data_IF_871354180039
#
_entry.id   IF_871354180039
#
_cell.length_a   1.000
_cell.length_b   1.000
_cell.length_c   1.000
_cell.angle_alpha   90.00
_cell.angle_beta   90.00
_cell.angle_gamma   90.00
#
_symmetry.space_group_name_H-M   'P 1'
#
loop_
_entity.id
_entity.type
_entity.pdbx_description
1 polymer ?
#
# COMPACT_ATOMS: atom_id res chain seq x y z
N UNK A 1 21.20 -18.80 32.02
CA UNK A 1 19.81 -18.27 32.61
C UNK A 1 18.93 -19.37 31.59
N UNK A 2 18.08 -19.99 32.47
CA UNK A 2 17.02 -21.35 31.98
C UNK A 2 15.84 -20.49 32.04
N UNK A 3 14.73 -20.66 30.79
CA UNK A 3 13.87 -20.07 30.45
C UNK A 3 12.28 -20.91 31.46
N UNK A 4 12.85 -21.40 32.60
CA UNK A 4 11.65 -21.61 33.72
C UNK A 4 12.41 -21.17 34.65
N UNK A 5 13.41 -20.15 34.53
CA UNK A 5 13.79 -19.55 35.59
C UNK A 5 13.19 -17.99 35.44
N UNK A 6 12.75 -17.66 34.17
CA UNK A 6 12.30 -16.23 33.82
C UNK A 6 11.49 -15.83 34.10
N UNK A 7 10.63 -15.03 34.43
CA UNK A 7 9.64 -14.33 34.85
C UNK A 7 8.51 -13.96 33.91
N UNK A 8 7.37 -14.79 34.29
CA UNK A 8 5.67 -14.53 33.63
C UNK A 8 6.14 -13.56 32.45
N UNK A 9 6.33 -11.80 32.99
CA UNK A 9 6.46 -11.13 32.13
C UNK A 9 7.37 -11.04 31.28
N UNK A 10 8.98 -11.94 31.74
CA UNK A 10 9.69 -11.84 30.42
C UNK A 10 9.60 -13.00 29.93
N UNK A 11 8.75 -14.11 29.95
CA UNK A 11 8.55 -14.81 28.84
C UNK A 11 7.19 -14.77 28.05
N UNK A 12 6.34 -13.60 28.21
CA UNK A 12 5.80 -12.84 27.71
C UNK A 12 6.27 -12.40 26.70
N UNK A 13 7.18 -11.38 26.85
CA UNK A 13 7.81 -10.46 26.64
C UNK A 13 8.84 -10.95 25.06
N UNK A 14 9.37 -12.03 25.61
CA UNK A 14 9.86 -13.00 24.48
C UNK A 14 8.79 -13.86 23.52
N UNK A 15 7.73 -14.32 24.39
CA UNK A 15 6.66 -14.96 23.42
C UNK A 15 6.06 -14.04 22.27
N UNK A 16 5.97 -12.17 22.65
CA UNK A 16 5.93 -11.20 21.58
C UNK A 16 6.72 -11.32 20.23
N UNK A 17 8.06 -12.00 20.65
CA UNK A 17 8.91 -11.71 19.37
C UNK A 17 8.96 -12.94 18.90
N UNK A 18 8.06 -14.08 19.07
CA UNK A 18 8.00 -15.15 18.35
C UNK A 18 7.10 -15.01 17.36
N UNK A 19 7.40 -15.88 16.28
CA UNK A 19 6.84 -16.06 14.76
C UNK A 19 5.47 -17.08 15.13
N UNK A 20 4.57 -16.71 14.56
CA UNK A 20 2.96 -18.15 14.95
C UNK A 20 3.38 -19.15 14.83
N UNK A 21 4.63 -19.67 13.99
CA UNK A 21 4.82 -21.01 14.19
C UNK A 21 5.87 -21.60 15.39
N UNK A 22 6.71 -20.59 15.65
CA UNK A 22 7.73 -20.99 16.85
C UNK A 22 6.38 -20.93 18.43
N UNK A 23 5.05 -20.22 18.20
CA UNK A 23 4.36 -19.96 19.33
C UNK A 23 3.58 -21.08 19.14
N UNK A 24 3.54 -21.72 18.28
CA UNK A 24 3.01 -23.17 17.75
C UNK A 24 3.54 -23.99 18.63
N UNK A 25 4.51 -23.87 18.14
CA UNK A 25 5.58 -25.14 19.16
C UNK A 25 5.94 -25.53 20.36
N UNK A 26 6.19 -23.42 20.76
CA UNK A 26 6.07 -23.52 22.22
C UNK A 26 4.92 -24.05 23.10
N UNK A 27 3.43 -23.65 22.37
CA UNK A 27 2.43 -23.71 22.98
C UNK A 27 2.35 -25.74 23.72
N UNK A 28 2.98 -26.46 22.93
CA UNK A 28 3.13 -27.96 22.57
C UNK A 28 4.21 -28.24 23.53
N UNK A 29 5.14 -27.43 24.25
CA UNK A 29 6.33 -27.82 25.41
C UNK A 29 5.63 -28.15 26.34
N UNK A 30 4.85 -27.46 27.51
CA UNK A 30 4.22 -27.42 28.37
C UNK A 30 2.93 -27.27 28.61
N UNK A 31 1.87 -27.27 29.85
CA UNK A 31 0.97 -26.28 30.35
C UNK A 31 1.28 -25.21 30.58
N UNK A 32 2.42 -24.63 31.37
CA UNK A 32 2.88 -23.52 31.75
C UNK A 32 3.39 -22.37 30.61
N UNK A 33 3.88 -23.13 29.43
CA UNK A 33 4.28 -22.63 28.14
C UNK A 33 2.80 -21.82 27.12
N UNK A 34 2.12 -23.11 27.37
CA UNK A 34 0.46 -22.91 26.87
C UNK A 34 0.07 -21.77 27.56
N UNK A 35 0.20 -21.77 28.66
CA UNK A 35 -0.79 -20.25 29.25
C UNK A 35 0.24 -19.10 29.18
N UNK A 36 1.44 -19.36 28.77
CA UNK A 36 2.26 -17.98 28.46
C UNK A 36 1.28 -17.79 26.66
N UNK A 37 1.68 -18.81 26.08
CA UNK A 37 0.85 -18.47 24.57
C UNK A 37 -0.02 -18.03 24.15
N UNK A 38 -1.18 -18.90 25.29
CA UNK A 38 -2.51 -18.12 25.49
C UNK A 38 -2.71 -16.89 25.87
N UNK A 39 -1.93 -16.88 27.13
CA UNK A 39 -2.49 -15.11 27.69
C UNK A 39 -1.45 -13.88 26.91
N UNK A 40 -0.67 -14.33 26.13
CA UNK A 40 0.25 -13.41 25.32
C UNK A 40 -0.63 -13.08 23.92
N UNK A 41 -1.08 -12.18 23.53
CA UNK A 41 -1.45 -11.73 22.80
C UNK A 41 -0.76 -11.76 21.13
N UNK A 42 -1.21 -12.35 20.21
CA UNK A 42 -0.33 -12.47 18.77
C UNK A 42 -1.06 -10.91 18.08
N UNK A 43 0.14 -10.51 17.36
CA UNK A 43 0.01 -9.10 16.76
C UNK A 43 1.06 -9.49 15.32
N UNK A 44 0.37 -10.26 14.29
CA UNK A 44 0.64 -10.07 12.96
C UNK A 44 1.32 -9.00 12.74
N UNK A 45 2.58 -9.27 11.62
CA UNK A 45 3.50 -7.75 11.64
C UNK A 45 2.49 -7.87 9.91
N UNK A 46 2.13 -8.72 8.83
CA UNK A 46 1.33 -8.50 8.02
C UNK A 46 0.17 -9.52 8.35
N UNK A 47 -0.73 -9.29 7.55
CA UNK A 47 -2.20 -9.88 7.52
C UNK A 47 -3.04 -9.97 6.09
N UNK A 48 -2.50 -10.55 5.10
CA UNK A 48 -3.26 -10.37 3.70
C UNK A 48 -4.29 -11.43 3.51
N UNK A 49 -5.36 -10.99 2.64
CA UNK A 49 -6.29 -11.72 1.79
C UNK A 49 -6.47 -12.06 0.47
N UNK A 50 -6.61 -12.58 0.01
CA UNK A 50 -6.33 -12.80 -1.53
C UNK A 50 -7.46 -13.55 -2.28
N UNK A 51 -8.31 -13.64 -3.37
CA UNK A 51 -8.76 -14.54 -3.91
C UNK A 51 -8.64 -14.64 -5.30
N UNK A 52 -8.49 -15.52 -5.86
CA UNK A 52 -8.36 -15.81 -7.18
C UNK A 52 -8.89 -17.29 -7.74
N UNK A 53 -9.32 -17.55 -9.34
CA UNK A 53 -9.90 -18.30 -9.63
C UNK A 53 -9.23 -19.42 -9.87
N UNK A 54 -9.97 -20.48 -9.58
CA UNK A 54 -9.16 -22.24 -9.76
C UNK A 54 -9.10 -22.46 -11.11
N UNK A 55 -8.01 -22.71 -12.01
CA UNK A 55 -7.63 -23.38 -13.33
C UNK A 55 -8.34 -24.78 -13.59
N UNK A 56 -8.50 -25.74 -12.29
CA UNK A 56 -9.38 -26.86 -12.36
C UNK A 56 -10.73 -26.70 -12.38
N UNK A 57 -11.75 -26.17 -12.33
CA UNK A 57 -12.95 -25.95 -12.64
C UNK A 57 -13.83 -24.69 -12.29
N UNK A 58 -14.46 -24.34 -13.58
CA UNK A 58 -15.34 -23.06 -13.17
C UNK A 58 -15.80 -22.85 -11.95
N UNK A 59 -15.94 -21.62 -11.74
CA UNK A 59 -17.13 -21.44 -9.97
C UNK A 59 -16.25 -21.75 -9.02
N UNK A 60 -14.84 -22.43 -9.25
CA UNK A 60 -14.08 -22.69 -7.85
C UNK A 60 -12.77 -21.85 -8.05
N UNK A 61 -13.40 -21.29 -6.80
CA UNK A 61 -12.10 -20.18 -6.22
C UNK A 61 -11.17 -20.60 -4.97
N UNK A 62 -10.13 -19.92 -4.65
CA UNK A 62 -9.34 -20.26 -3.56
C UNK A 62 -9.67 -18.65 -2.85
N UNK A 63 -9.57 -19.04 -1.65
CA UNK A 63 -9.17 -17.45 -0.79
C UNK A 63 -8.02 -18.14 0.02
N UNK A 64 -6.87 -17.35 -0.02
CA UNK A 64 -5.33 -17.22 0.12
C UNK A 64 -5.57 -16.56 1.69
N UNK A 65 -5.32 -16.62 2.50
CA UNK A 65 -4.70 -16.01 3.99
C UNK A 65 -3.47 -16.15 4.26
N UNK A 66 -2.97 -15.22 4.24
CA UNK A 66 -1.38 -15.22 4.72
C UNK A 66 -1.30 -14.36 6.16
N UNK A 67 -0.91 -14.94 7.14
CA UNK A 67 -0.51 -13.85 8.43
C UNK A 67 0.91 -14.16 8.98
N UNK A 68 1.94 -13.21 8.44
CA UNK A 68 2.99 -13.72 8.90
C UNK A 68 3.89 -14.82 8.11
N UNK A 69 4.03 -15.93 8.69
CA UNK A 69 4.72 -17.28 8.41
C UNK A 69 3.64 -18.23 7.79
N UNK A 70 2.44 -17.76 8.21
CA UNK A 70 1.34 -18.54 8.41
C UNK A 70 0.55 -18.77 6.84
N UNK A 71 -0.22 -19.76 6.39
CA UNK A 71 -0.62 -19.77 5.20
C UNK A 71 -1.99 -20.65 5.38
N UNK A 72 -2.82 -19.93 5.12
CA UNK A 72 -4.47 -20.84 4.86
C UNK A 72 -4.55 -20.42 3.42
N UNK A 73 -5.23 -21.96 2.43
CA UNK A 73 -5.85 -21.74 1.40
C UNK A 73 -7.37 -22.07 2.02
N UNK A 74 -8.35 -21.22 1.49
CA UNK A 74 -9.80 -21.96 1.67
C UNK A 74 -10.43 -22.46 -0.31
N UNK A 75 -10.44 -23.56 -0.29
CA UNK A 75 -9.92 -24.01 -1.73
C UNK A 75 -11.58 -24.65 -1.92
N UNK A 76 -12.81 -23.89 -2.55
CA UNK A 76 -14.10 -23.97 -2.24
C UNK A 76 -15.02 -23.75 -4.00
N UNK A 77 -15.72 -24.71 -3.64
CA UNK A 77 -16.84 -24.49 -4.93
C UNK A 77 -18.25 -24.77 -4.26
N UNK A 78 -19.38 -23.77 -4.23
CA UNK A 78 -20.50 -23.77 -3.81
C UNK A 78 -20.81 -24.15 -1.92
N UNK A 79 -21.53 -25.55 -1.94
CA UNK A 79 -21.19 -25.55 -0.36
C UNK A 79 -20.40 -26.42 0.29
N UNK A 80 -18.58 -26.86 -0.69
CA UNK A 80 -18.03 -27.94 -0.60
C UNK A 80 -16.22 -27.05 -0.63
N UNK A 81 -15.49 -27.02 0.83
CA UNK A 81 -14.56 -26.23 0.98
C UNK A 81 -13.29 -27.22 1.24
N UNK A 82 -11.88 -27.34 0.66
CA UNK A 82 -11.24 -28.29 0.89
C UNK A 82 -9.91 -26.81 1.95
N UNK A 83 -9.92 -26.77 2.84
CA UNK A 83 -8.89 -26.19 3.68
C UNK A 83 -7.72 -27.03 3.93
N UNK A 84 -6.49 -26.27 3.10
CA UNK A 84 -5.28 -26.66 3.14
C UNK A 84 -4.12 -25.44 4.18
N UNK A 85 -3.28 -25.73 4.89
CA UNK A 85 -2.51 -25.31 6.06
C UNK A 85 -1.02 -25.12 5.92
N UNK A 86 -0.56 -24.02 5.86
CA UNK A 86 1.13 -23.88 5.10
C UNK A 86 1.94 -23.31 6.28
N UNK A 87 3.43 -23.25 5.83
CA UNK A 87 4.34 -22.12 6.53
C UNK A 87 4.58 -21.74 5.17
N UNK A 88 4.85 -20.25 5.03
CA UNK A 88 5.66 -19.37 4.10
C UNK A 88 5.11 -19.89 2.70
N UNK A 89 4.10 -19.95 2.77
CA UNK A 89 3.28 -20.68 1.27
C UNK A 89 3.35 -22.08 1.24
N UNK A 90 4.33 -23.01 1.78
CA UNK A 90 4.47 -24.21 1.51
C UNK A 90 3.35 -25.18 2.28
N UNK A 91 2.31 -26.11 1.66
CA UNK A 91 1.55 -27.00 2.10
C UNK A 91 2.34 -27.87 3.25
N UNK A 92 1.70 -28.00 4.08
CA UNK A 92 1.83 -28.54 5.60
C UNK A 92 0.94 -30.03 5.40
N UNK A 93 1.85 -31.53 5.07
CA UNK A 93 1.43 -32.72 4.44
C UNK A 93 0.49 -33.73 6.00
N UNK A 94 -0.95 -33.43 5.48
CA UNK A 94 -1.53 -34.10 6.95
C UNK A 94 -2.70 -32.88 7.40
N UNK A 95 -2.36 -31.75 7.23
CA UNK A 95 -3.10 -30.66 7.38
C UNK A 95 -4.81 -30.40 6.72
N UNK A 96 -5.03 -31.18 5.45
CA UNK A 96 -5.76 -30.53 5.03
C UNK A 96 -7.02 -30.89 5.20
N UNK A 97 -7.93 -30.31 5.19
CA UNK A 97 -9.69 -30.80 5.97
C UNK A 97 -10.94 -30.13 4.76
N UNK A 98 -11.45 -31.27 5.05
CA UNK A 98 -12.99 -30.90 3.74
C UNK A 98 -13.68 -30.61 4.78
N UNK A 99 -14.68 -29.64 4.43
CA UNK A 99 -15.96 -29.17 4.78
C UNK A 99 -16.73 -29.06 4.01
N UNK A 100 -18.36 -29.47 4.54
CA UNK A 100 -19.54 -29.19 3.47
C UNK A 100 -20.14 -28.08 4.01
N UNK A 101 -19.05 -26.79 3.37
CA UNK A 101 -19.49 -25.37 3.89
C UNK A 101 -18.55 -24.72 3.04
N UNK A 102 -19.76 -23.01 2.71
CA UNK A 102 -19.04 -22.60 2.07
C UNK A 102 -18.01 -21.96 1.92
N UNK A 103 -17.05 -21.29 1.40
CA UNK A 103 -15.63 -21.29 1.82
C UNK A 103 -15.78 -20.14 2.27
N UNK A 104 -16.86 -18.87 1.95
CA UNK A 104 -16.88 -17.57 2.88
C UNK A 104 -17.33 -17.73 4.09
N UNK A 105 -18.12 -18.21 3.96
CA UNK A 105 -18.60 -18.70 5.40
C UNK A 105 -17.24 -19.25 6.73
N UNK A 106 -16.39 -20.39 5.87
CA UNK A 106 -15.50 -20.87 6.74
C UNK A 106 -14.52 -19.58 7.25
N UNK A 107 -13.83 -18.63 6.19
CA UNK A 107 -13.39 -17.44 6.17
C UNK A 107 -14.10 -16.93 6.85
N UNK A 108 -15.30 -16.72 7.01
CA UNK A 108 -15.92 -15.62 7.92
C UNK A 108 -15.79 -15.87 9.77
N UNK A 109 -15.84 -17.27 10.00
CA UNK A 109 -15.74 -18.30 10.89
C UNK A 109 -13.91 -18.02 11.80
N UNK A 110 -13.46 -18.48 10.56
CA UNK A 110 -12.04 -18.06 10.15
C UNK A 110 -11.09 -16.42 11.25
N UNK A 111 -11.84 -15.36 10.41
CA UNK A 111 -11.63 -14.21 10.66
C UNK A 111 -12.23 -13.66 12.05
N UNK A 112 -13.53 -14.18 12.26
CA UNK A 112 -14.20 -14.15 13.85
C UNK A 112 -13.26 -14.51 14.92
N UNK A 113 -12.45 -15.33 14.62
CA UNK A 113 -11.62 -16.27 15.55
C UNK A 113 -10.34 -15.54 15.64
N UNK A 114 -10.42 -14.72 15.07
CA UNK A 114 -9.15 -13.34 14.99
C UNK A 114 -9.50 -12.17 16.09
N UNK A 115 -10.59 -11.97 15.57
CA UNK A 115 -11.53 -10.73 16.23
C UNK A 115 -11.38 -10.52 17.53
N UNK A 116 -10.77 -9.65 18.60
CA UNK A 116 -10.78 -9.63 19.91
C UNK A 116 -11.33 -7.90 20.01
N UNK A 117 -12.43 -8.28 20.51
CA UNK A 117 -13.69 -6.78 20.90
C UNK A 117 -14.20 -6.32 19.13
N UNK A 118 -14.35 -6.62 17.98
CA UNK A 118 -14.75 -6.68 17.19
C UNK A 118 -13.44 -5.98 16.11
N UNK A 119 -11.98 -6.16 16.73
CA UNK A 119 -10.86 -5.98 15.90
C UNK A 119 -9.84 -7.04 15.39
N UNK A 120 -9.49 -7.17 14.66
CA UNK A 120 -8.23 -7.60 13.80
C UNK A 120 -7.20 -6.74 14.21
N UNK A 121 -6.11 -6.88 14.52
CA UNK A 121 -4.91 -6.12 15.02
C UNK A 121 -3.87 -6.42 14.30
N UNK A 122 -2.95 -5.73 13.39
CA UNK A 122 -1.77 -6.23 12.34
C UNK A 122 -1.12 -4.83 12.28
N UNK A 123 0.48 -5.05 11.94
CA UNK A 123 1.00 -4.68 11.56
C UNK A 123 0.90 -3.41 10.14
N UNK A 124 0.42 -4.87 9.21
CA UNK A 124 0.04 -4.25 7.87
C UNK A 124 -1.18 -4.83 7.48
N UNK A 125 -1.94 -4.48 6.86
CA UNK A 125 -3.09 -4.93 6.02
C UNK A 125 -3.19 -5.15 4.70
N UNK A 126 -3.35 -6.46 4.21
CA UNK A 126 -3.32 -6.37 2.73
C UNK A 126 -4.34 -6.90 2.08
N UNK A 127 -5.19 -6.92 1.27
CA UNK A 127 -6.49 -7.40 0.35
C UNK A 127 -6.13 -7.60 -1.11
N UNK A 128 -6.22 -8.32 -2.01
CA UNK A 128 -6.41 -8.24 -3.03
C UNK A 128 -7.39 -9.30 -3.57
N UNK A 129 -8.23 -8.86 -4.44
CA UNK A 129 -9.44 -9.27 -5.07
C UNK A 129 -9.94 -9.91 -3.87
N UNK A 130 -11.44 -9.49 -3.74
CA UNK A 130 -12.35 -10.52 -2.58
C UNK A 130 -14.00 -10.05 -3.18
N UNK A 131 -14.39 -11.15 -3.48
CA UNK A 131 -15.19 -10.48 -4.29
C UNK A 131 -16.97 -10.46 -3.38
N UNK A 132 -16.83 -11.01 -1.94
CA UNK A 132 -17.50 -10.32 -0.74
C UNK A 132 -17.48 -9.49 -0.06
N UNK A 133 -18.22 -8.69 0.32
CA UNK A 133 -17.99 -7.89 1.57
C UNK A 133 -17.08 -8.22 2.56
N UNK A 134 -17.02 -7.60 3.42
CA UNK A 134 -16.41 -8.05 4.96
C UNK A 134 -17.66 -7.85 5.82
N UNK A 135 -17.94 -8.94 6.74
CA UNK A 135 -18.62 -8.67 7.34
C UNK A 135 -18.81 -7.81 8.58
N UNK A 136 -20.04 -6.96 8.75
CA UNK A 136 -20.35 -5.54 9.24
C UNK A 136 -19.31 -5.96 10.90
N UNK A 137 -19.12 -7.05 11.36
CA UNK A 137 -18.26 -6.81 12.69
C UNK A 137 -16.66 -7.28 12.75
N UNK A 138 -16.45 -6.79 11.24
CA UNK A 138 -14.80 -6.80 11.15
C UNK A 138 -14.60 -5.15 11.20
N UNK A 139 -13.69 -4.98 11.72
CA UNK A 139 -12.89 -4.35 11.45
C UNK A 139 -10.87 -4.46 11.79
N UNK A 140 -10.20 -3.97 10.66
CA UNK A 140 -8.48 -4.07 11.10
C UNK A 140 -8.61 -2.94 11.09
N UNK A 141 -7.20 -3.13 12.76
CA UNK A 141 -6.92 -2.13 12.85
C UNK A 141 -5.53 -2.31 12.32
N UNK A 142 -4.79 -0.97 11.98
CA UNK A 142 -3.67 -1.30 11.08
C UNK A 142 -3.44 0.40 10.99
N UNK A 143 -2.07 0.54 10.63
CA UNK A 143 -1.43 1.97 10.19
C UNK A 143 -0.55 1.86 8.82
N UNK A 144 -1.05 0.56 8.01
CA UNK A 144 -0.60 0.20 6.40
C UNK A 144 -1.75 -0.18 6.28
N UNK A 145 -2.10 -0.02 5.12
CA UNK A 145 -3.34 -0.60 4.16
C UNK A 145 -2.80 -0.48 2.90
N UNK A 146 -3.40 -1.94 1.75
CA UNK A 146 -3.16 -1.72 0.60
C UNK A 146 -4.16 -2.75 0.31
N UNK A 147 -4.80 -2.13 -0.89
CA UNK A 147 -6.04 -2.70 -1.45
C UNK A 147 -5.99 -2.40 -3.04
N UNK A 148 -5.92 -3.85 -3.32
CA UNK A 148 -5.10 -3.80 -4.60
C UNK A 148 -6.71 -4.25 -5.20
N UNK A 149 -6.88 -4.51 -6.54
CA UNK A 149 -7.86 -5.25 -7.89
C UNK A 149 -9.47 -5.17 -7.41
N UNK A 150 -9.95 -3.73 -6.25
CA UNK A 150 -10.97 -3.68 -6.36
C UNK A 150 -12.05 -4.33 -6.79
N UNK A 151 -13.08 -4.87 -5.81
CA UNK A 151 -14.69 -6.00 -6.45
C UNK A 151 -15.70 -4.76 -6.39
N UNK A 152 -16.94 -4.97 -6.21
CA UNK A 152 -17.83 -4.14 -6.35
C UNK A 152 -18.06 -3.91 -4.97
N UNK A 153 -17.45 -4.43 -3.79
CA UNK A 153 -17.73 -4.04 -2.68
C UNK A 153 -16.57 -3.39 -1.92
N UNK A 154 -15.82 -2.66 -2.67
CA UNK A 154 -14.47 -2.25 -2.19
C UNK A 154 -14.83 -0.75 -1.20
N UNK A 155 -15.50 0.02 -1.18
CA UNK A 155 -15.91 0.55 -0.11
C UNK A 155 -16.20 0.13 1.56
N UNK A 156 -16.59 -0.72 1.23
CA UNK A 156 -17.18 -1.79 2.96
C UNK A 156 -15.78 -2.36 3.48
N UNK A 157 -14.47 -2.73 2.66
CA UNK A 157 -13.41 -3.38 2.92
C UNK A 157 -12.47 -1.92 3.23
N UNK A 158 -13.00 -0.59 2.78
CA UNK A 158 -11.89 0.41 3.37
C UNK A 158 -12.59 0.58 4.54
N UNK A 159 -13.88 1.11 4.63
CA UNK A 159 -14.68 1.43 5.66
C UNK A 159 -14.12 0.02 7.13
N UNK A 160 -13.74 -1.18 6.76
CA UNK A 160 -13.58 -1.81 7.80
C UNK A 160 -12.11 -1.42 7.96
N UNK A 161 -11.38 -0.72 7.46
CA UNK A 161 -9.90 -0.11 7.64
C UNK A 161 -10.15 1.15 9.00
N UNK A 162 -9.44 0.46 10.16
CA UNK A 162 -9.27 1.49 11.20
C UNK A 162 -7.82 2.15 11.48
N UNK A 163 -6.91 3.26 11.67
CA UNK A 163 -6.05 3.36 11.95
C UNK A 163 -5.53 3.00 13.48
N UNK A 164 -4.06 3.03 13.63
CA UNK A 164 -3.54 2.81 15.64
C UNK A 164 -4.09 3.85 16.15
N UNK A 165 -3.80 5.33 15.29
CA UNK A 165 -3.53 6.61 16.35
C UNK A 165 -4.01 7.66 15.11
N UNK A 166 -5.87 6.91 14.98
CA UNK A 166 -6.39 8.15 13.62
C UNK A 166 -5.50 8.64 12.71
N UNK A 167 -4.45 8.00 12.33
CA UNK A 167 -3.93 8.19 10.74
C UNK A 167 -3.27 6.69 9.88
N UNK A 168 -3.48 6.88 9.22
CA UNK A 168 -2.82 5.61 8.67
C UNK A 168 -1.16 6.17 7.64
N UNK A 169 -0.53 5.34 7.85
CA UNK A 169 0.99 6.16 7.70
C UNK A 169 1.08 5.36 5.96
N UNK A 170 0.71 4.39 5.98
CA UNK A 170 0.22 3.98 4.27
C UNK A 170 -0.73 3.83 4.04
N UNK A 171 -1.42 4.17 2.60
CA UNK A 171 -2.25 3.69 2.29
C UNK A 171 -2.18 3.80 0.77
N UNK A 172 -2.27 2.42 -0.08
CA UNK A 172 -2.19 1.95 -1.13
C UNK A 172 -3.44 1.40 -2.01
N UNK A 173 -4.30 2.55 -2.70
CA UNK A 173 -5.71 1.63 -3.45
C UNK A 173 -5.35 1.52 -4.47
N UNK A 174 -4.86 0.65 -5.11
CA UNK A 174 -4.63 0.35 -6.66
C UNK A 174 -6.04 -0.52 -7.17
N UNK A 175 -6.45 -0.53 -8.25
CA UNK A 175 -7.79 -0.69 -9.22
C UNK A 175 -8.16 -0.33 -9.89
N UNK A 176 -8.21 -1.55 -10.62
CA UNK A 176 -8.40 -1.24 -12.86
C UNK A 176 -9.62 -0.92 -12.97
N UNK A 177 -11.35 -0.70 -12.10
CA UNK A 177 -11.90 -0.23 -12.64
C UNK A 177 -12.68 1.10 -12.22
N UNK A 178 -13.40 1.86 -12.89
CA UNK A 178 -13.71 2.73 -12.86
C UNK A 178 -15.17 3.05 -11.93
N UNK A 179 -14.19 3.32 -10.40
CA UNK A 179 -15.29 2.99 -9.55
C UNK A 179 -14.88 4.73 -8.72
N UNK A 180 -16.14 5.62 -8.72
CA UNK A 180 -15.93 6.63 -7.36
C UNK A 180 -15.13 6.39 -6.34
N UNK A 181 -13.94 7.11 -6.20
CA UNK A 181 -13.32 7.38 -5.05
C UNK A 181 -13.48 8.36 -3.63
N UNK A 182 -15.20 8.86 -4.22
CA UNK A 182 -15.48 10.05 -2.80
C UNK A 182 -15.31 9.13 -1.42
N UNK A 183 -15.82 8.37 -1.04
CA UNK A 183 -15.19 8.06 0.38
C UNK A 183 -14.24 7.78 1.18
N UNK A 184 -12.66 7.81 -0.09
CA UNK A 184 -11.91 7.59 0.64
C UNK A 184 -11.34 8.77 1.41
N UNK A 185 -11.43 10.23 0.91
CA UNK A 185 -11.82 11.36 0.95
C UNK A 185 -11.87 11.44 2.82
N UNK A 186 -12.66 10.75 3.00
CA UNK A 186 -13.11 10.64 4.61
C UNK A 186 -11.99 10.10 5.30
N UNK A 187 -11.39 9.20 4.88
CA UNK A 187 -10.53 8.63 5.25
C UNK A 187 -8.82 9.09 5.52
N UNK A 188 -8.69 9.80 4.39
CA UNK A 188 -7.40 10.40 4.11
C UNK A 188 -6.59 10.85 4.52
N UNK A 189 -6.30 10.60 6.19
CA UNK A 189 -5.33 10.82 7.24
C UNK A 189 -4.18 10.47 6.89
N UNK A 190 -3.36 10.57 5.87
CA UNK A 190 -2.05 9.80 5.63
C UNK A 190 -0.91 10.27 5.55
N UNK A 191 -0.13 9.88 6.61
CA UNK A 191 1.73 10.63 7.41
C UNK A 191 2.64 10.23 6.24
N UNK A 192 2.34 9.33 5.79
CA UNK A 192 4.01 8.74 5.12
C UNK A 192 3.77 8.85 3.66
N UNK A 193 3.34 7.48 2.91
CA UNK A 193 2.75 7.43 1.95
C UNK A 193 1.04 7.29 1.20
N UNK A 194 1.01 8.03 0.37
CA UNK A 194 -0.44 7.83 -0.01
C UNK A 194 -0.32 7.45 -1.52
N UNK A 195 -0.44 6.06 -1.91
CA UNK A 195 -1.29 5.94 -3.54
C UNK A 195 -2.70 5.66 -4.03
N UNK A 196 -3.14 5.92 -5.02
CA UNK A 196 -4.93 5.88 -5.38
C UNK A 196 -4.55 6.50 -7.26
N UNK A 197 -4.61 5.00 -7.29
CA UNK A 197 -4.78 4.97 -9.04
C UNK A 197 -6.05 5.54 -9.70
N UNK A 198 -7.03 5.96 -8.97
CA UNK A 198 -8.27 6.37 -9.30
C UNK A 198 -8.51 7.46 -9.32
N UNK A 199 -9.15 8.44 -10.54
CA UNK A 199 -9.57 9.68 -9.95
C UNK A 199 -10.27 10.06 -8.35
N UNK A 200 -9.45 11.27 -7.79
CA UNK A 200 -10.19 11.54 -6.72
C UNK A 200 -11.35 12.95 -6.85
N UNK A 201 -11.83 13.47 -6.16
CA UNK A 201 -12.41 14.46 -6.77
C UNK A 201 -12.14 15.64 -5.29
N UNK A 202 -10.32 15.38 -5.32
CA UNK A 202 -9.84 16.70 -4.21
C UNK A 202 -9.57 17.71 -4.99
N UNK A 203 -9.64 18.75 -3.57
CA UNK A 203 -9.81 20.13 -4.00
C UNK A 203 -8.29 19.97 -3.60
N UNK A 204 -7.87 21.90 -3.51
CA UNK A 204 -6.72 22.39 -3.49
C UNK A 204 -6.88 22.50 -2.14
N UNK A 205 -7.34 22.64 -1.03
CA UNK A 205 -7.55 22.65 0.46
C UNK A 205 -7.50 21.29 1.49
N UNK A 206 -8.21 20.47 0.35
CA UNK A 206 -7.93 19.33 0.93
C UNK A 206 -6.93 17.98 0.61
N UNK A 207 -6.47 18.33 -0.20
CA UNK A 207 -4.47 18.36 -0.93
C UNK A 207 -4.02 18.85 0.32
N UNK A 208 -4.10 19.72 0.88
CA UNK A 208 -2.84 20.46 1.69
C UNK A 208 -3.10 19.61 2.64
N UNK A 209 -4.21 18.99 3.29
CA UNK A 209 -4.18 18.45 4.79
C UNK A 209 -3.38 17.01 5.07
N UNK A 210 -3.14 16.59 3.39
CA UNK A 210 -2.70 15.26 3.26
C UNK A 210 -0.79 15.88 3.46
N UNK A 211 -0.28 14.91 4.69
CA UNK A 211 1.05 15.16 5.46
C UNK A 211 2.13 14.24 4.83
N UNK A 212 1.45 12.78 3.59
CA UNK A 212 2.51 11.97 3.09
C UNK A 212 3.35 12.57 1.59
N UNK A 213 4.71 12.75 2.19
CA UNK A 213 5.45 13.17 0.70
C UNK A 213 5.44 12.41 -0.07
N UNK A 214 5.55 10.82 -0.34
CA UNK A 214 4.68 9.91 -0.96
C UNK A 214 3.54 9.92 -1.57
N UNK A 215 3.14 10.15 -2.62
CA UNK A 215 1.91 10.55 -2.98
C UNK A 215 2.06 10.47 -4.51
N UNK A 216 0.50 9.80 -5.26
CA UNK A 216 0.44 9.52 -5.91
C UNK A 216 -1.19 9.69 -6.12
N UNK A 217 -1.75 10.33 -6.98
CA UNK A 217 -3.02 10.01 -6.78
C UNK A 217 -3.53 11.09 -7.95
N UNK A 218 -4.77 11.14 -8.35
CA UNK A 218 -5.03 11.90 -9.38
C UNK A 218 -6.72 13.02 -9.36
N UNK A 219 -6.63 14.36 -9.44
CA UNK A 219 -7.56 14.94 -9.45
C UNK A 219 -8.10 15.92 -10.58
N UNK A 220 -8.70 16.18 -11.12
CA UNK A 220 -9.56 17.18 -11.87
C UNK A 220 -10.11 18.58 -11.42
N UNK A 221 -10.24 18.41 -9.78
CA UNK A 221 -10.28 19.74 -8.91
C UNK A 221 -9.16 20.66 -8.21
N UNK A 222 -8.47 19.83 -8.68
CA UNK A 222 -6.62 20.85 -8.20
C UNK A 222 -6.52 21.68 -9.22
N UNK A 223 -6.18 22.50 -8.87
CA UNK A 223 -5.54 24.06 -9.37
C UNK A 223 -4.25 23.89 -9.98
N UNK A 224 -3.70 24.47 -10.72
CA UNK A 224 -2.22 24.63 -10.82
C UNK A 224 -1.18 25.59 -9.43
N UNK A 225 -2.16 26.22 -8.88
CA UNK A 225 -1.80 26.30 -7.70
C UNK A 225 -1.31 25.55 -6.27
N UNK A 226 -2.64 24.54 -6.23
CA UNK A 226 -2.42 23.78 -5.91
C UNK A 226 -1.31 22.21 -6.21
N UNK A 227 -1.26 22.06 -6.94
CA UNK A 227 -0.18 21.63 -7.89
C UNK A 227 1.43 21.78 -7.31
N UNK A 228 1.67 23.06 -7.81
CA UNK A 228 2.88 23.95 -6.97
C UNK A 228 2.97 23.63 -5.88
N UNK A 229 1.84 24.54 -5.06
CA UNK A 229 2.35 24.35 -3.26
C UNK A 229 2.10 22.83 -2.50
N UNK A 230 1.92 21.45 -3.40
CA UNK A 230 2.28 20.24 -3.36
C UNK A 230 3.48 19.80 -3.84
N UNK A 231 4.22 20.36 -4.48
CA UNK A 231 5.63 20.25 -5.42
C UNK A 231 6.84 20.92 -4.44
N UNK A 232 6.49 22.06 -3.42
CA UNK A 232 7.02 22.87 -2.82
C UNK A 232 6.91 21.78 -1.13
N UNK A 233 5.59 21.40 -0.81
CA UNK A 233 5.44 20.36 0.38
C UNK A 233 6.48 19.00 -0.35
N UNK A 234 6.71 18.32 -1.44
CA UNK A 234 7.17 17.31 -1.47
C UNK A 234 9.03 17.64 -1.36
N UNK A 235 9.16 19.20 -1.76
CA UNK A 235 10.77 19.17 -2.00
C UNK A 235 10.80 19.75 -0.37
N UNK A 236 9.83 20.20 0.54
CA UNK A 236 10.54 20.68 1.89
C UNK A 236 10.20 19.24 2.66
N UNK A 237 9.27 18.05 2.66
CA UNK A 237 9.24 16.89 3.37
C UNK A 237 10.04 15.60 2.75
N UNK A 238 9.80 15.68 1.39
CA UNK A 238 10.45 14.20 1.22
C UNK A 238 11.51 13.32 1.24
N UNK A 239 11.80 11.99 1.24
CA UNK A 239 12.88 11.61 1.41
C UNK A 239 13.60 11.27 0.08
N UNK A 240 14.94 10.21 0.27
CA UNK A 240 15.61 9.79 -1.17
C UNK A 240 13.95 9.10 -1.51
N UNK A 241 13.90 8.42 -1.02
CA UNK A 241 12.54 6.86 -1.58
C UNK A 241 11.31 7.46 -2.19
N UNK A 242 11.02 8.50 -1.81
CA UNK A 242 10.00 9.45 -1.91
C UNK A 242 9.66 9.87 -3.38
N UNK A 243 8.67 9.77 -3.42
CA UNK A 243 7.49 9.77 -5.54
C UNK A 243 6.73 10.93 -4.76
N UNK A 244 6.83 11.66 -6.38
CA UNK A 244 5.09 12.70 -6.22
C UNK A 244 4.78 12.35 -7.32
N UNK A 245 4.11 12.11 -7.60
CA UNK A 245 2.93 12.25 -9.03
C UNK A 245 1.39 12.69 -8.72
N UNK A 246 0.95 13.88 -9.45
CA UNK A 246 -0.40 14.46 -9.35
C UNK A 246 -0.50 14.57 -10.67
N UNK A 247 -1.94 13.66 -10.96
CA UNK A 247 -2.77 13.86 -12.06
C UNK A 247 -3.87 15.50 -11.87
N UNK A 248 -3.97 16.39 -12.78
CA UNK A 248 -5.05 17.62 -12.67
C UNK A 248 -5.11 18.49 -13.66
N UNK A 249 -6.00 19.08 -14.07
CA UNK A 249 -6.71 19.33 -15.42
C UNK A 249 -5.84 20.19 -15.98
N UNK A 250 -5.92 20.03 -17.54
CA UNK A 250 -4.62 21.00 -18.19
C UNK A 250 -5.66 22.30 -18.07
N UNK A 251 -5.18 23.56 -17.75
CA UNK A 251 -5.76 24.96 -17.68
C UNK A 251 -5.50 25.50 -19.44
N UNK A 252 -6.02 26.70 -19.68
CA UNK A 252 -5.94 27.16 -21.00
C UNK A 252 -4.30 27.59 -20.84
N UNK A 253 -3.65 27.97 -21.83
CA UNK A 253 -2.65 28.12 -22.68
C UNK A 253 -1.59 28.10 -21.18
N UNK A 254 -1.63 26.38 -20.96
CA UNK A 254 -0.51 26.07 -19.74
C UNK A 254 1.06 26.26 -19.99
N UNK A 255 1.45 26.76 -19.40
CA UNK A 255 3.41 26.32 -19.36
C UNK A 255 4.05 26.09 -18.06
N UNK A 256 4.00 24.91 -17.79
CA UNK A 256 4.79 24.13 -16.72
C UNK A 256 5.68 25.21 -16.04
N UNK A 257 6.84 25.63 -16.82
CA UNK A 257 7.98 26.73 -16.66
C UNK A 257 7.27 27.75 -16.02
N UNK A 258 6.69 28.43 -16.32
CA UNK A 258 6.09 29.69 -16.28
C UNK A 258 4.88 29.66 -14.76
N UNK A 259 4.61 28.73 -14.81
CA UNK A 259 2.97 28.79 -14.14
C UNK A 259 3.12 27.68 -12.75
N UNK A 260 3.82 26.55 -13.10
CA UNK A 260 4.17 25.68 -12.18
C UNK A 260 5.20 25.26 -11.47
N UNK A 261 6.47 25.75 -11.41
CA UNK A 261 7.99 25.74 -11.53
C UNK A 261 8.23 26.77 -10.10
N UNK A 262 8.33 26.99 -9.31
CA UNK A 262 8.49 28.06 -8.63
C UNK A 262 9.99 28.99 -8.76
N UNK A 263 9.64 30.07 -9.01
CA UNK A 263 10.74 30.76 -9.59
C UNK A 263 12.06 30.80 -8.72
N UNK A 264 12.00 30.61 -7.59
CA UNK A 264 12.82 30.23 -6.65
C UNK A 264 13.97 29.31 -6.91
N UNK A 265 13.54 28.04 -7.42
CA UNK A 265 14.14 27.27 -7.88
C UNK A 265 15.49 27.08 -8.55
N UNK A 266 16.49 26.29 -8.72
CA UNK A 266 17.20 25.97 -9.59
C UNK A 266 16.64 24.91 -10.89
N UNK A 267 16.62 25.26 -11.56
CA UNK A 267 16.08 24.13 -12.56
C UNK A 267 16.82 24.03 -13.76
N UNK A 268 17.12 23.10 -14.80
CA UNK A 268 17.28 22.63 -16.05
C UNK A 268 16.74 21.81 -16.48
N UNK A 269 16.25 22.70 -17.40
CA UNK A 269 15.33 21.82 -18.92
C UNK A 269 16.77 20.77 -19.30
N UNK A 270 15.55 19.77 -19.49
CA UNK A 270 16.63 18.60 -20.26
C UNK A 270 15.76 18.42 -21.58
N UNK A 271 16.47 17.56 -22.58
CA UNK A 271 15.93 16.93 -23.73
C UNK A 271 14.79 16.02 -23.33
N UNK A 272 13.33 15.65 -24.13
CA UNK A 272 12.71 14.23 -24.14
C UNK A 272 11.83 14.46 -25.12
N UNK A 273 12.81 13.41 -26.17
CA UNK A 273 11.76 13.10 -27.68
C UNK A 273 10.02 13.65 -26.99
N UNK A 274 9.51 14.11 -28.34
CA UNK A 274 7.83 14.49 -28.10
C UNK A 274 7.20 14.95 -27.06
N UNK A 275 8.20 16.00 -26.40
CA UNK A 275 8.07 17.17 -25.92
C UNK A 275 7.08 17.80 -25.99
N UNK A 276 5.70 17.95 -25.68
CA UNK A 276 4.27 19.25 -26.15
C UNK A 276 4.44 20.69 -25.50
N UNK A 277 4.18 21.37 -26.34
CA UNK A 277 3.98 22.40 -26.19
C UNK A 277 3.45 22.99 -24.77
N UNK A 278 4.28 23.93 -24.02
CA UNK A 278 3.77 23.74 -22.22
C UNK A 278 4.07 22.70 -21.58
N UNK A 279 5.00 21.57 -21.88
CA UNK A 279 5.49 20.35 -21.10
C UNK A 279 6.81 20.92 -20.43
N UNK A 280 7.46 20.19 -19.44
CA UNK A 280 8.73 20.42 -19.01
C UNK A 280 9.09 19.03 -18.82
N UNK A 281 10.24 18.89 -18.88
CA UNK A 281 11.33 17.54 -18.37
C UNK A 281 12.74 18.06 -17.98
N UNK A 282 13.03 18.08 -16.91
CA UNK A 282 14.01 18.57 -16.13
C UNK A 282 14.94 18.01 -14.75
N UNK A 283 15.23 19.10 -14.18
CA UNK A 283 16.32 18.84 -13.04
C UNK A 283 16.23 19.84 -12.16
N UNK A 284 15.92 20.13 -10.51
CA UNK A 284 15.75 20.60 -9.85
C UNK A 284 17.52 20.29 -9.03
N UNK A 285 17.90 21.24 -9.07
CA UNK A 285 19.49 21.33 -8.32
C UNK A 285 19.25 21.71 -6.89
N UNK A 286 18.53 22.68 -6.86
CA UNK A 286 18.64 23.38 -5.44
C UNK A 286 17.51 24.34 -5.54
N UNK A 287 17.93 25.51 -4.55
CA UNK A 287 16.33 26.68 -4.24
C UNK A 287 15.18 25.88 -2.93
N UNK A 288 15.42 24.86 -2.45
CA UNK A 288 15.02 24.61 -1.56
C UNK A 288 15.52 23.86 -0.54
N UNK A 289 14.75 24.14 0.75
CA UNK A 289 15.64 23.63 1.73
C UNK A 289 14.55 22.45 2.36
N UNK A 290 14.95 21.29 2.41
CA UNK A 290 14.25 20.25 2.85
C UNK A 290 15.17 20.24 4.45
N UNK A 291 13.35 19.39 4.98
CA UNK A 291 13.86 18.97 6.94
C UNK A 291 13.95 18.03 6.96
N UNK A 292 14.78 16.99 5.90
CA UNK A 292 15.40 15.74 6.26
C UNK A 292 16.28 15.98 5.59
N UNK A 293 17.14 16.91 5.69
CA UNK A 293 18.56 17.20 4.94
C UNK A 293 18.72 16.71 3.72
N UNK A 294 18.15 16.19 2.96
CA UNK A 294 17.85 15.66 1.39
C UNK A 294 17.78 16.57 0.41
N UNK A 295 19.08 17.19 -0.05
CA UNK A 295 20.02 18.04 -1.19
C UNK A 295 19.89 17.59 -2.56
N UNK A 296 20.11 15.92 -2.42
CA UNK A 296 19.78 15.48 -4.11
C UNK A 296 19.15 16.27 -4.93
N UNK A 297 19.80 16.32 -6.16
CA UNK A 297 19.36 16.55 -7.12
C UNK A 297 17.81 15.78 -7.64
N UNK A 298 16.38 17.19 -7.80
CA UNK A 298 15.15 15.89 -8.30
C UNK A 298 15.25 15.89 -9.39
N UNK A 299 14.61 14.83 -10.20
CA UNK A 299 13.75 14.96 -11.75
C UNK A 299 12.68 15.32 -11.35
N UNK A 300 12.18 16.35 -12.39
CA UNK A 300 10.62 17.17 -12.56
C UNK A 300 10.23 16.19 -13.84
N UNK A 301 9.26 16.19 -14.14
CA UNK A 301 8.71 15.57 -15.34
C UNK A 301 6.92 16.30 -15.47
N UNK A 302 6.80 17.01 -15.98
CA UNK A 302 5.15 17.78 -16.31
C UNK A 302 4.40 17.43 -17.91
N UNK A 303 3.63 16.49 -18.05
CA UNK A 303 3.47 15.78 -19.27
C UNK A 303 2.17 16.52 -19.41
N UNK A 304 0.83 16.27 -20.72
CA UNK A 304 -0.22 16.16 -20.63
C UNK A 304 -0.66 15.10 -21.33
N UNK A 305 -1.61 14.15 -21.33
CA UNK A 305 -2.62 13.23 -21.04
C UNK A 305 -3.72 13.69 -21.09
N UNK A 306 -3.98 14.35 -22.84
CA UNK A 306 -5.36 14.85 -22.80
C UNK A 306 -5.95 15.59 -22.43
N UNK A 307 -7.15 15.76 -21.31
CA UNK A 307 -7.24 16.74 -20.48
C UNK A 307 -6.80 17.34 -19.17
N UNK A 308 -5.50 15.86 -18.84
CA UNK A 308 -4.60 15.93 -17.71
C UNK A 308 -3.68 16.19 -18.01
N UNK A 309 -2.87 17.15 -17.06
CA UNK A 309 -1.60 17.01 -16.78
C UNK A 309 -0.98 16.26 -15.95
N UNK A 310 0.30 15.20 -16.14
CA UNK A 310 1.04 14.53 -15.24
C UNK A 310 1.70 14.98 -14.75
N UNK A 311 2.05 15.57 -13.13
CA UNK A 311 3.12 16.37 -12.61
C UNK A 311 4.24 15.16 -11.80
N UNK A 312 5.24 14.73 -12.27
CA UNK A 312 6.07 13.69 -11.31
C UNK A 312 7.43 14.78 -10.36
N UNK A 313 7.51 14.49 -9.30
CA UNK A 313 8.96 14.78 -8.98
C UNK A 313 9.51 13.65 -7.83
N UNK A 314 10.68 13.36 -8.24
CA UNK A 314 11.75 12.32 -7.49
C UNK A 314 12.99 12.57 -7.75
N UNK A 315 13.69 11.80 -6.93
CA UNK A 315 15.13 11.69 -6.62
C UNK A 315 15.77 11.41 -8.68
N UNK A 316 16.69 12.10 -8.70
CA UNK A 316 17.31 11.93 -9.54
C UNK A 316 18.17 10.86 -9.83
N UNK A 317 17.87 9.78 -10.68
CA UNK A 317 18.95 8.79 -10.69
C UNK A 317 19.58 9.21 -12.10
N UNK A 318 20.63 9.18 -12.04
CA UNK A 318 21.91 9.11 -13.51
C UNK A 318 21.54 7.97 -13.66
N UNK A 319 21.52 7.85 -15.05
CA UNK A 319 21.77 6.78 -16.13
C UNK A 319 22.91 5.88 -15.87
N UNK A 320 22.56 4.71 -15.37
CA UNK A 320 23.67 3.82 -15.20
C UNK A 320 24.10 2.83 -15.90
N UNK A 321 23.07 3.60 -17.55
CA UNK A 321 23.33 2.68 -18.81
C UNK A 321 25.18 3.37 -19.60
N UNK A 322 26.32 2.47 -19.34
CA UNK A 322 26.91 3.17 -19.76
C UNK A 322 26.86 3.26 -21.53
N UNK A 323 26.95 5.36 -21.43
CA UNK A 323 27.10 5.41 -23.22
C UNK A 323 27.91 4.70 -24.04
N UNK A 324 26.88 3.95 -25.10
CA UNK A 324 27.34 3.38 -26.19
C UNK A 324 27.93 4.01 -27.06
N UNK A 325 28.90 4.83 -26.92
CA UNK A 325 30.17 5.11 -28.20
C UNK A 325 28.95 4.10 -29.59
N UNK A 326 28.51 4.80 -30.25
CA UNK A 326 28.54 4.16 -31.46
C UNK A 326 30.07 4.18 -32.58
N UNK A 327 29.94 2.92 -33.06
CA UNK A 327 31.79 3.02 -33.71
C UNK A 327 32.30 3.93 -34.48
N UNK A 328 32.38 5.03 -34.05
CA UNK A 328 32.67 6.20 -35.61
C UNK A 328 33.47 4.72 -35.96
N UNK A 329 33.41 4.23 -36.85
CA UNK A 329 34.01 3.76 -37.72
C UNK A 329 33.94 4.47 -39.20
N UNK A 330 35.39 5.32 -39.31
CA UNK A 330 35.61 5.71 -40.61
C UNK A 330 34.81 5.46 -42.01
N UNK A 331 34.45 6.47 -42.52
CA UNK A 331 33.76 6.22 -43.88
C UNK A 331 35.05 7.13 -44.66
N UNK A 332 36.13 6.59 -45.09
CA UNK A 332 37.71 6.92 -46.31
C UNK A 332 36.46 7.56 -46.88
#
# INVERSE_FOLDING_TARGET
MSWLNLTIRLRQHITELLDYESRCQLRLCSKDDRETVDSTRFIPSTFKISEFPSDMSNGKTIIRIDIDTFTMWFIGKENLTRIDRGWNGELIDGMSQIKQENRYELVNQFLQSWSHKGFIKCGSFELDVLEVPPPTTWKFKSNVIKIVNLSANYLEWIESCVPFNEFFKVMEILCWMDVAMTPVLSVLNVKKSLKVDQPLDLTDGQLERIHAPDLSISSALISVEGAKKRLEHFLKFGNKTDKMELGFSVPPNFNALEQLIPKHLVVKKLKKENEQEGEFYGKIFGGFENVNKVQDPREIDCMQYGNMIRLYCGLYEKSTRPCMMYPFYQFL
#
